data_IF_115582192192
#
_entry.id   IF_115582192192
#
_cell.length_a   1.000
_cell.length_b   1.000
_cell.length_c   1.000
_cell.angle_alpha   90.00
_cell.angle_beta   90.00
_cell.angle_gamma   90.00
#
_symmetry.space_group_name_H-M   'P 1'
#
loop_
_entity.id
_entity.type
_entity.pdbx_description
1 polymer ?
#
# COMPACT_ATOMS: atom_id res chain seq x y z
N UNK A 1 23.72 -31.43 -46.14
CA UNK A 1 24.02 -30.56 -44.93
C UNK A 1 23.42 -29.44 -44.04
N UNK A 2 22.67 -28.71 -45.57
CA UNK A 2 21.98 -27.44 -45.28
C UNK A 2 20.70 -27.39 -44.15
N UNK A 3 19.76 -28.49 -44.31
CA UNK A 3 18.30 -28.82 -44.01
C UNK A 3 18.24 -28.96 -42.13
N UNK A 4 19.64 -29.68 -41.93
CA UNK A 4 19.73 -30.03 -40.27
C UNK A 4 20.11 -28.41 -39.46
N UNK A 5 20.52 -27.63 -40.28
CA UNK A 5 20.59 -26.36 -39.65
C UNK A 5 19.74 -25.31 -39.76
N UNK A 6 19.03 -25.45 -40.72
CA UNK A 6 17.66 -24.64 -40.69
C UNK A 6 16.68 -25.18 -40.16
N UNK A 7 16.42 -26.67 -39.61
CA UNK A 7 15.77 -26.87 -38.15
C UNK A 7 16.05 -26.38 -37.16
N UNK A 8 17.22 -26.33 -37.37
CA UNK A 8 17.87 -26.19 -35.56
C UNK A 8 17.53 -24.59 -35.66
N UNK A 9 17.86 -23.31 -36.25
CA UNK A 9 17.72 -22.15 -36.47
C UNK A 9 16.00 -21.96 -36.02
N UNK A 10 15.13 -22.80 -36.75
CA UNK A 10 13.79 -22.62 -36.66
C UNK A 10 13.31 -23.07 -35.29
N UNK A 11 14.01 -23.77 -34.47
CA UNK A 11 13.62 -24.90 -33.37
C UNK A 11 14.13 -23.51 -31.97
N UNK A 12 15.46 -23.09 -32.52
CA UNK A 12 16.29 -21.43 -31.80
C UNK A 12 15.46 -20.36 -31.78
N UNK A 13 14.88 -20.13 -33.36
CA UNK A 13 13.96 -18.63 -32.92
C UNK A 13 12.07 -18.89 -32.12
N UNK A 14 11.94 -20.23 -32.45
CA UNK A 14 10.56 -20.38 -32.02
C UNK A 14 10.45 -20.41 -30.17
N UNK A 15 11.87 -21.16 -29.71
CA UNK A 15 12.03 -21.39 -28.46
C UNK A 15 12.45 -20.00 -27.67
N UNK A 16 13.04 -18.66 -28.53
CA UNK A 16 13.24 -17.85 -28.03
C UNK A 16 12.12 -16.75 -28.20
N UNK A 17 11.35 -16.76 -29.21
CA UNK A 17 9.89 -16.77 -29.09
C UNK A 17 8.92 -16.69 -28.28
N UNK A 18 8.94 -18.18 -27.60
CA UNK A 18 8.07 -18.31 -26.81
C UNK A 18 8.75 -18.03 -25.22
N UNK A 19 10.01 -17.89 -24.97
CA UNK A 19 10.25 -17.24 -24.06
C UNK A 19 10.32 -15.81 -23.59
N UNK A 20 10.32 -15.30 -24.94
CA UNK A 20 10.31 -13.47 -24.70
C UNK A 20 8.83 -13.25 -24.18
N UNK A 21 7.76 -13.97 -25.06
CA UNK A 21 6.15 -13.74 -24.54
C UNK A 21 6.10 -14.32 -23.30
N UNK A 22 6.59 -14.99 -22.58
CA UNK A 22 6.40 -15.58 -21.09
C UNK A 22 6.89 -13.98 -20.33
N UNK A 23 7.79 -14.11 -20.43
CA UNK A 23 8.41 -12.70 -19.93
C UNK A 23 7.78 -11.46 -19.65
N UNK A 24 7.65 -11.09 -21.24
CA UNK A 24 6.26 -10.20 -21.44
C UNK A 24 5.05 -9.98 -20.36
N UNK A 25 4.65 -11.39 -19.79
CA UNK A 25 3.39 -11.55 -18.89
C UNK A 25 3.82 -11.42 -17.65
N UNK A 26 4.91 -11.87 -16.87
CA UNK A 26 5.84 -11.30 -16.04
C UNK A 26 5.21 -9.68 -15.34
N UNK A 27 3.92 -10.18 -14.24
CA UNK A 27 3.84 -8.60 -14.08
C UNK A 27 5.28 -7.93 -13.15
N UNK A 28 5.91 -6.83 -14.53
CA UNK A 28 7.07 -5.94 -14.30
C UNK A 28 7.20 -5.35 -12.50
N UNK A 29 7.76 -5.73 -11.74
CA UNK A 29 8.09 -5.39 -10.83
C UNK A 29 7.87 -3.99 -10.26
N UNK A 30 6.68 -3.44 -10.04
CA UNK A 30 6.79 -2.13 -9.39
C UNK A 30 7.88 -1.37 -8.92
N UNK A 31 8.58 -1.15 -9.41
CA UNK A 31 9.90 -0.57 -9.07
C UNK A 31 9.27 1.18 -8.82
N UNK A 32 9.09 1.36 -7.45
CA UNK A 32 8.68 2.41 -6.87
C UNK A 32 10.05 3.39 -6.71
N UNK A 33 10.06 4.04 -7.90
CA UNK A 33 11.69 4.58 -7.93
C UNK A 33 11.68 6.23 -8.70
N UNK A 34 11.62 7.11 -8.42
CA UNK A 34 11.51 8.53 -8.63
C UNK A 34 11.35 8.96 -10.20
N UNK A 35 10.41 10.09 -9.34
CA UNK A 35 9.87 11.06 -10.92
C UNK A 35 8.35 11.50 -10.03
N UNK A 36 7.68 12.60 -9.80
CA UNK A 36 6.94 13.56 -9.66
C UNK A 36 5.26 12.55 -9.49
N UNK A 37 4.94 12.45 -8.16
CA UNK A 37 3.51 12.04 -8.09
C UNK A 37 2.88 12.81 -9.28
N UNK A 38 2.19 12.38 -10.54
CA UNK A 38 1.55 12.76 -11.62
C UNK A 38 0.14 12.91 -10.96
N UNK A 39 -0.62 14.43 -10.69
CA UNK A 39 -1.54 14.10 -10.08
C UNK A 39 -2.95 13.71 -10.87
N UNK A 40 -2.82 13.25 -12.48
CA UNK A 40 -3.31 13.03 -13.11
C UNK A 40 -3.28 11.32 -12.91
N UNK A 41 -4.11 10.89 -12.34
CA UNK A 41 -4.01 9.52 -11.91
C UNK A 41 -4.95 9.18 -10.19
N UNK A 42 -5.79 10.13 -10.54
CA UNK A 42 -6.99 9.55 -9.18
C UNK A 42 -8.01 8.21 -9.99
N UNK A 43 -7.19 6.96 -9.91
CA UNK A 43 -7.36 5.93 -10.22
C UNK A 43 -8.65 5.78 -9.25
N UNK A 44 -9.73 6.16 -9.42
CA UNK A 44 -11.21 5.83 -8.79
C UNK A 44 -11.24 4.67 -8.57
N UNK A 45 -10.46 4.01 -7.35
CA UNK A 45 -10.66 3.30 -6.50
C UNK A 45 -11.92 2.67 -6.41
N UNK A 46 -12.77 1.76 -7.27
CA UNK A 46 -13.88 0.89 -7.24
C UNK A 46 -13.41 0.36 -5.82
N UNK A 47 -14.44 0.18 -4.78
CA UNK A 47 -14.25 -0.70 -3.50
C UNK A 47 -13.99 -2.33 -4.15
N UNK A 48 -12.99 -2.81 -4.07
CA UNK A 48 -12.34 -3.80 -4.56
C UNK A 48 -13.28 -5.24 -3.88
N UNK A 49 -14.47 -4.69 -2.87
CA UNK A 49 -15.76 -5.45 -2.33
C UNK A 49 -16.89 -5.43 -3.61
N UNK A 50 -17.06 -7.32 -3.71
CA UNK A 50 -18.01 -7.11 -4.66
C UNK A 50 -19.35 -6.75 -3.83
N UNK A 51 -20.78 -7.16 -3.96
CA UNK A 51 -22.34 -6.60 -3.84
C UNK A 51 -22.11 -7.06 -1.93
N UNK A 52 -21.49 -8.30 -2.38
CA UNK A 52 -21.60 -8.85 -0.67
C UNK A 52 -20.50 -8.05 0.46
N UNK A 53 -19.76 -7.68 0.43
CA UNK A 53 -18.96 -6.36 1.11
C UNK A 53 -19.83 -4.99 1.26
N UNK A 54 -20.12 -4.62 0.11
CA UNK A 54 -20.91 -3.48 0.64
C UNK A 54 -22.34 -3.88 1.18
N UNK A 55 -23.00 -4.87 1.50
CA UNK A 55 -23.95 -5.43 2.01
C UNK A 55 -23.39 -5.51 3.55
N UNK A 56 -22.30 -6.57 3.94
CA UNK A 56 -21.64 -6.40 5.00
C UNK A 56 -21.23 -5.11 5.91
N UNK A 57 -21.07 -3.92 4.76
CA UNK A 57 -20.82 -3.27 5.39
C UNK A 57 -21.61 -2.26 6.12
N UNK A 58 -23.07 -2.11 5.13
CA UNK A 58 -24.10 -1.49 5.85
C UNK A 58 -24.43 -2.47 6.83
N UNK A 59 -24.51 -3.29 7.27
CA UNK A 59 -24.82 -4.26 8.45
C UNK A 59 -23.84 -3.81 9.85
N UNK A 60 -22.49 -3.76 9.40
CA UNK A 60 -22.03 -3.29 10.29
C UNK A 60 -22.18 -1.85 10.60
N UNK A 61 -22.66 -1.10 10.19
CA UNK A 61 -22.87 0.62 10.60
C UNK A 61 -24.00 1.09 11.15
N UNK A 62 -24.94 -0.43 10.64
CA UNK A 62 -26.29 -0.26 11.40
C UNK A 62 -26.36 -1.22 12.91
N UNK A 63 -25.10 -1.84 13.43
CA UNK A 63 -25.06 -2.21 14.29
C UNK A 63 -24.43 -1.50 14.96
N UNK A 64 -23.52 -0.54 15.05
CA UNK A 64 -23.01 0.84 15.58
C UNK A 64 -23.82 1.62 15.93
N UNK A 65 -24.85 1.86 14.77
CA UNK A 65 -26.04 3.17 15.55
C UNK A 65 -26.90 2.62 16.11
N UNK A 66 -27.30 1.48 16.06
CA UNK A 66 -28.21 0.98 17.36
C UNK A 66 -27.95 0.57 18.55
N UNK A 67 -26.23 0.87 18.25
CA UNK A 67 -25.49 0.41 19.88
C UNK A 67 -25.89 1.81 20.48
N UNK A 68 -25.44 2.83 19.38
CA UNK A 68 -24.80 4.40 20.38
C UNK A 68 -26.34 4.82 20.54
N UNK A 69 -27.44 4.12 19.94
CA UNK A 69 -29.04 4.59 20.19
C UNK A 69 -29.83 3.89 21.96
N UNK A 70 -28.95 2.61 21.73
CA UNK A 70 -29.55 1.99 23.06
C UNK A 70 -28.62 2.20 24.15
N UNK A 71 -27.09 2.69 23.87
CA UNK A 71 -26.51 3.61 25.24
C UNK A 71 -26.70 5.04 25.12
N UNK A 72 -27.45 5.57 24.32
CA UNK A 72 -27.69 6.86 24.49
C UNK A 72 -26.21 7.87 24.41
N UNK A 73 -25.40 7.64 23.35
CA UNK A 73 -24.08 8.07 22.54
C UNK A 73 -24.41 8.88 21.78
N UNK A 74 -23.95 10.29 21.74
CA UNK A 74 -24.35 10.86 20.41
C UNK A 74 -22.65 10.33 19.25
N UNK A 75 -22.47 10.14 18.10
CA UNK A 75 -21.17 9.50 16.97
C UNK A 75 -20.54 11.52 17.43
N UNK A 76 -19.05 11.21 17.97
CA UNK A 76 -18.31 12.59 17.43
C UNK A 76 -18.72 12.72 15.64
N UNK A 77 -18.45 14.00 15.63
CA UNK A 77 -18.44 14.35 13.78
C UNK A 77 -17.55 14.37 13.21
N UNK A 78 -17.68 13.46 11.66
CA UNK A 78 -16.46 14.06 11.45
C UNK A 78 -15.31 14.64 11.29
N UNK A 79 -13.94 14.08 11.55
CA UNK A 79 -13.21 14.98 11.50
C UNK A 79 -12.90 15.89 10.12
N UNK A 80 -12.13 17.01 10.67
CA UNK A 80 -11.52 17.42 9.27
C UNK A 80 -10.59 17.16 8.28
N UNK A 81 -10.07 17.12 6.88
CA UNK A 81 -9.60 16.80 6.00
C UNK A 81 -7.82 16.86 6.75
N UNK A 82 -7.69 17.91 7.27
CA UNK A 82 -6.30 18.13 7.69
C UNK A 82 -5.84 17.05 9.21
N UNK A 83 -7.00 17.43 9.99
CA UNK A 83 -6.58 16.56 11.21
C UNK A 83 -6.70 14.80 10.64
N UNK A 84 -7.54 14.87 9.48
CA UNK A 84 -7.38 13.08 8.95
C UNK A 84 -6.18 12.69 8.72
N UNK A 85 -5.51 13.91 7.82
CA UNK A 85 -4.29 13.63 6.98
C UNK A 85 -3.10 13.32 8.07
N UNK A 86 -2.99 14.45 9.28
CA UNK A 86 -1.73 14.21 10.00
C UNK A 86 -2.25 13.04 11.17
N UNK A 87 -3.63 12.87 11.87
CA UNK A 87 -3.70 11.34 12.11
C UNK A 87 -3.32 9.95 11.08
N UNK A 88 -3.57 9.74 10.08
CA UNK A 88 -2.99 8.62 9.28
C UNK A 88 -1.62 9.24 8.91
N UNK A 89 -1.05 9.99 8.95
CA UNK A 89 0.87 10.41 8.75
C UNK A 89 1.04 9.46 10.38
N UNK A 90 0.75 10.03 11.07
CA UNK A 90 1.37 9.87 12.31
C UNK A 90 1.29 8.57 12.81
N UNK A 91 -0.15 7.60 12.63
CA UNK A 91 -0.94 5.91 12.30
C UNK A 91 0.35 5.58 11.46
N UNK A 92 0.53 5.74 10.06
CA UNK A 92 0.93 5.14 8.92
C UNK A 92 2.58 5.07 8.47
N UNK A 93 3.23 6.49 8.63
CA UNK A 93 4.46 6.51 8.68
C UNK A 93 4.79 6.91 9.78
N UNK A 94 4.46 7.39 10.79
CA UNK A 94 5.24 8.21 12.14
C UNK A 94 5.43 9.75 11.99
N UNK A 95 5.36 10.15 11.21
CA UNK A 95 5.61 11.80 10.96
C UNK A 95 4.68 11.87 11.01
N UNK A 96 4.42 13.40 11.18
CA UNK A 96 3.48 14.63 10.52
C UNK A 96 3.72 15.06 8.60
N UNK A 97 2.71 15.53 8.32
CA UNK A 97 3.13 15.82 6.83
C UNK A 97 3.63 17.14 6.70
N UNK A 98 4.05 16.94 5.52
CA UNK A 98 4.87 18.22 5.05
C UNK A 98 4.24 18.65 4.83
N UNK A 99 4.48 20.40 4.31
CA UNK A 99 3.45 21.48 3.66
C UNK A 99 3.28 21.44 2.59
N UNK A 100 3.98 20.69 1.82
CA UNK A 100 3.84 20.24 -0.02
C UNK A 100 2.90 19.30 0.57
N UNK A 101 3.09 18.38 0.81
CA UNK A 101 1.86 17.38 0.82
C UNK A 101 0.48 17.77 1.04
N UNK A 102 0.48 18.75 2.00
CA UNK A 102 -0.43 18.94 2.40
C UNK A 102 -1.53 19.89 1.20
N UNK A 103 -0.75 20.85 0.37
CA UNK A 103 -1.00 21.43 -0.91
C UNK A 103 -1.34 20.53 -1.61
N UNK A 104 -0.85 20.02 -1.96
CA UNK A 104 -1.13 18.39 -3.24
C UNK A 104 -2.44 17.47 -2.63
N UNK A 105 -2.86 17.62 -1.36
CA UNK A 105 -4.05 16.54 -0.99
C UNK A 105 -5.01 18.17 -1.09
N UNK A 106 -4.92 19.20 -0.87
CA UNK A 106 -5.67 20.49 -1.08
C UNK A 106 -6.04 20.25 -2.87
N UNK A 107 -5.40 20.25 -3.47
CA UNK A 107 -5.62 20.50 -4.64
C UNK A 107 -6.44 19.27 -5.47
N UNK A 108 -7.25 18.34 -5.04
CA UNK A 108 -7.79 17.22 -5.08
C UNK A 108 -9.56 17.57 -4.50
N UNK A 109 -10.72 17.07 -5.30
CA UNK A 109 -11.90 17.40 -4.82
C UNK A 109 -12.07 16.42 -3.80
N UNK A 110 -12.61 17.55 -2.37
CA UNK A 110 -12.54 16.63 -0.88
C UNK A 110 -12.98 15.42 -0.98
N UNK A 111 -14.00 14.56 -1.91
CA UNK A 111 -14.41 13.46 -1.47
C UNK A 111 -13.34 12.29 -1.91
N UNK A 112 -11.93 12.75 -2.93
CA UNK A 112 -11.26 12.10 -3.28
C UNK A 112 -10.19 11.95 -2.28
N UNK A 113 -10.08 13.40 -1.34
CA UNK A 113 -8.76 13.52 -0.42
C UNK A 113 -8.58 12.46 0.27
N UNK A 114 -9.02 11.86 1.15
CA UNK A 114 -9.20 10.83 1.78
C UNK A 114 -8.18 9.38 1.53
N UNK A 115 -9.35 9.05 0.57
CA UNK A 115 -8.53 7.68 -0.47
C UNK A 115 -7.51 7.71 -0.74
N UNK A 116 -7.00 9.32 -1.57
CA UNK A 116 -6.12 9.48 -1.95
C UNK A 116 -4.53 9.44 -1.24
N UNK A 117 -4.81 10.05 0.13
CA UNK A 117 -4.18 9.99 1.32
C UNK A 117 -3.35 9.08 1.39
N UNK A 118 -4.40 7.74 1.65
CA UNK A 118 -4.32 6.83 2.48
C UNK A 118 -3.26 5.98 1.14
N UNK A 119 -3.77 6.04 -0.19
CA UNK A 119 -2.95 5.59 -1.15
C UNK A 119 -1.51 6.14 -1.12
N UNK A 120 -1.38 6.99 -0.53
CA UNK A 120 0.18 7.95 -1.19
C UNK A 120 0.35 7.42 0.05
N UNK A 121 0.34 7.13 1.45
CA UNK A 121 1.04 7.44 2.74
C UNK A 121 1.46 5.00 2.71
N UNK A 122 0.40 4.71 2.23
CA UNK A 122 0.78 2.67 1.94
C UNK A 122 1.52 2.68 0.49
N UNK A 123 1.55 3.66 -0.67
CA UNK A 123 2.66 3.50 -1.24
C UNK A 123 4.08 3.94 -1.12
N UNK A 124 4.18 4.69 -0.27
CA UNK A 124 5.45 5.89 0.52
C UNK A 124 6.28 4.43 1.23
N UNK A 125 7.94 4.67 0.52
CA UNK A 125 8.73 3.87 1.75
C UNK A 125 8.79 4.45 3.11
N UNK A 126 8.54 4.93 3.53
CA UNK A 126 7.89 5.60 4.85
C UNK A 126 7.62 4.89 5.63
N UNK A 127 6.34 4.31 4.83
CA UNK A 127 5.27 3.52 5.64
C UNK A 127 5.93 2.17 5.55
N UNK A 128 6.60 1.58 5.04
CA UNK A 128 7.11 0.59 4.91
C UNK A 128 8.55 0.27 6.26
N UNK A 129 9.34 1.45 6.22
CA UNK A 129 10.61 1.70 7.15
C UNK A 129 9.71 1.78 8.69
N UNK A 130 8.57 2.61 8.60
CA UNK A 130 8.10 2.61 10.16
C UNK A 130 7.18 1.53 10.59
N UNK A 131 6.74 0.50 9.57
CA UNK A 131 5.73 -0.80 10.26
C UNK A 131 6.86 -1.90 10.34
N UNK A 132 8.18 -2.01 9.57
CA UNK A 132 8.96 -2.78 9.75
C UNK A 132 9.45 -2.94 11.33
N UNK A 133 9.78 -1.86 12.14
CA UNK A 133 10.38 -1.29 13.23
C UNK A 133 9.13 -1.82 13.67
N UNK A 134 7.79 -1.58 13.94
CA UNK A 134 6.84 -1.69 15.00
C UNK A 134 6.52 -3.42 14.54
N UNK A 135 6.71 -4.33 13.64
CA UNK A 135 6.33 -5.45 13.73
C UNK A 135 7.93 -5.58 14.00
N UNK A 136 9.00 -5.44 13.75
CA UNK A 136 10.01 -6.35 14.38
C UNK A 136 10.01 -6.81 16.13
N UNK A 137 9.07 -5.14 16.55
CA UNK A 137 9.82 -5.35 17.99
C UNK A 137 8.08 -6.41 18.59
N UNK A 138 7.50 -6.62 17.47
CA UNK A 138 6.27 -7.08 18.34
C UNK A 138 6.89 -8.81 18.50
N UNK A 139 7.71 -9.12 16.98
CA UNK A 139 7.97 -10.50 16.74
C UNK A 139 9.25 -10.87 17.29
N UNK A 140 10.28 -10.13 17.47
CA UNK A 140 11.80 -10.22 17.82
C UNK A 140 11.18 -10.23 19.31
N UNK A 141 11.17 -9.10 19.80
CA UNK A 141 11.01 -8.95 21.24
C UNK A 141 11.95 -7.22 21.11
N UNK A 142 11.62 -6.50 22.39
CA UNK A 142 12.30 -5.44 22.60
C UNK A 142 13.45 -6.04 23.40
N UNK A 143 13.88 -7.04 23.76
CA UNK A 143 14.49 -7.81 24.49
C UNK A 143 16.27 -7.48 24.83
N UNK A 144 16.76 -6.48 25.70
CA UNK A 144 17.84 -6.14 25.75
C UNK A 144 18.93 -7.33 26.25
N UNK A 145 18.66 -8.32 25.60
CA UNK A 145 19.47 -9.81 25.48
C UNK A 145 20.74 -9.60 25.24
N UNK A 146 21.53 -11.07 25.13
CA UNK A 146 22.68 -11.14 24.68
C UNK A 146 22.78 -10.98 23.22
N UNK A 147 23.56 -9.85 22.77
CA UNK A 147 23.62 -9.11 21.33
C UNK A 147 23.99 -10.32 20.33
N UNK A 148 24.86 -11.32 20.75
CA UNK A 148 25.28 -11.96 19.64
C UNK A 148 24.36 -13.16 19.32
N UNK A 149 23.06 -13.53 19.53
CA UNK A 149 22.09 -14.04 18.36
C UNK A 149 21.09 -13.07 18.03
N UNK A 150 20.56 -11.75 18.39
CA UNK A 150 19.49 -11.53 17.97
C UNK A 150 20.20 -10.22 16.85
N UNK A 151 19.24 -10.39 15.61
CA UNK A 151 19.35 -9.72 14.78
C UNK A 151 18.67 -9.42 14.37
N UNK A 152 17.98 -8.54 15.22
CA UNK A 152 16.68 -7.51 14.86
C UNK A 152 16.63 -7.15 13.72
N UNK A 153 17.97 -5.70 13.46
CA UNK A 153 18.23 -4.93 11.96
C UNK A 153 18.50 -5.68 11.07
N UNK A 154 18.53 -6.98 10.53
CA UNK A 154 18.22 -7.63 9.49
C UNK A 154 16.99 -8.40 9.32
N UNK A 155 16.08 -8.35 10.48
CA UNK A 155 14.89 -9.02 10.17
C UNK A 155 14.03 -7.71 9.76
N UNK A 156 14.24 -6.06 10.25
CA UNK A 156 13.42 -5.06 9.90
C UNK A 156 13.99 -4.41 8.53
N UNK A 157 15.04 -4.58 8.13
CA UNK A 157 15.67 -4.29 6.40
C UNK A 157 15.10 -5.18 5.73
N UNK A 158 14.54 -6.35 6.22
CA UNK A 158 13.85 -7.48 5.20
C UNK A 158 12.61 -7.06 5.07
N UNK A 159 11.89 -6.75 6.14
CA UNK A 159 10.06 -6.48 6.47
C UNK A 159 10.02 -4.69 5.79
N UNK A 160 11.16 -3.69 5.54
CA UNK A 160 10.86 -2.43 5.08
C UNK A 160 11.49 -2.41 3.37
N UNK A 161 11.88 -3.73 3.06
CA UNK A 161 12.54 -3.64 1.27
C UNK A 161 11.09 -4.33 0.81
#
# INVERSE_FOLDING_TARGET
>A
MWRRNFLFWAVCLLGAGLLAGSLWRLPQPRVGGQGLFTLTGGAEQKPAGGKDFAATLARLNSAFREHWETAGVEPAPPADDLTLARRLSLALVGTVPSVEELRAAEQLPPERRLSWWVDYLLADRRFADYWAERLARVYVGNDMGPFLVFRRGRFTRWLSD
#
